data_IF_907353483604
#
_entry.id   IF_907353483604
#
_cell.length_a   1.000
_cell.length_b   1.000
_cell.length_c   1.000
_cell.angle_alpha   90.00
_cell.angle_beta   90.00
_cell.angle_gamma   90.00
#
_symmetry.space_group_name_H-M   'P 1'
#
loop_
_entity.id
_entity.type
_entity.pdbx_description
1 polymer ?
#
# COMPACT_ATOMS: atom_id res chain seq x y z
N UNK A 1 3.05 9.84 -13.84
CA UNK A 1 4.04 11.11 -14.22
C UNK A 1 4.07 11.54 -12.94
N UNK A 2 2.82 12.84 -12.57
CA UNK A 2 2.74 13.70 -11.36
C UNK A 2 3.32 13.10 -9.66
N UNK A 3 3.00 11.68 -9.45
CA UNK A 3 3.52 11.35 -8.40
C UNK A 3 5.02 10.58 -8.17
N UNK A 4 5.58 10.51 -9.87
CA UNK A 4 6.90 10.25 -9.64
C UNK A 4 8.07 11.71 -9.74
N UNK A 5 7.12 12.69 -10.51
CA UNK A 5 8.06 14.21 -10.49
C UNK A 5 7.61 14.36 -8.94
N UNK A 6 6.72 14.17 -8.07
CA UNK A 6 6.40 14.56 -6.75
C UNK A 6 7.12 13.93 -5.68
N UNK A 7 7.59 12.93 -5.77
CA UNK A 7 8.48 12.02 -4.84
C UNK A 7 10.11 12.02 -4.89
N UNK A 8 10.50 12.32 -6.61
CA UNK A 8 11.71 12.04 -6.87
C UNK A 8 12.21 13.66 -7.23
N UNK A 9 11.55 14.05 -8.02
CA UNK A 9 12.18 15.35 -8.46
C UNK A 9 12.47 14.72 -9.88
N UNK A 10 13.52 15.63 -10.12
CA UNK A 10 14.84 15.57 -11.32
C UNK A 10 15.59 14.34 -11.00
N UNK A 11 15.85 13.59 -10.26
CA UNK A 11 16.35 12.64 -9.88
C UNK A 11 15.78 11.07 -10.34
N UNK A 12 16.47 10.20 -10.61
CA UNK A 12 16.17 8.42 -10.96
C UNK A 12 15.85 7.76 -9.64
N UNK A 13 14.38 7.46 -9.81
CA UNK A 13 14.27 6.24 -8.69
C UNK A 13 13.09 5.59 -9.15
N UNK A 14 12.41 4.65 -8.04
CA UNK A 14 11.58 4.03 -8.21
C UNK A 14 10.10 4.87 -7.56
N UNK A 15 9.03 5.54 -8.13
CA UNK A 15 8.35 5.96 -7.52
C UNK A 15 6.87 4.83 -7.37
N UNK A 16 6.13 4.47 -5.94
CA UNK A 16 5.51 3.53 -5.63
C UNK A 16 4.58 4.56 -5.14
N UNK A 17 2.98 3.83 -5.45
CA UNK A 17 1.96 4.09 -4.67
C UNK A 17 0.96 3.39 -4.22
N UNK A 18 0.69 3.45 -2.47
CA UNK A 18 0.63 2.31 -1.33
C UNK A 18 -0.89 2.91 -1.31
N UNK A 19 -2.13 2.78 -1.69
CA UNK A 19 -3.46 3.50 -1.38
C UNK A 19 -4.56 2.67 -1.43
N UNK A 20 -5.83 2.37 -1.46
CA UNK A 20 -7.20 1.44 -2.14
C UNK A 20 -6.31 0.60 -2.98
N UNK A 21 -5.83 1.04 -4.14
CA UNK A 21 -4.86 0.19 -4.90
C UNK A 21 -3.46 0.38 -4.26
N UNK A 22 -2.30 -0.37 -5.71
CA UNK A 22 -1.30 0.23 -5.54
C UNK A 22 -0.93 0.44 -7.14
N UNK A 23 0.47 0.98 -7.06
CA UNK A 23 1.24 1.19 -8.65
C UNK A 23 2.74 1.35 -8.15
N UNK A 24 3.54 1.34 -9.39
CA UNK A 24 4.95 1.50 -9.42
C UNK A 24 5.30 1.96 -10.61
N UNK A 25 6.37 2.26 -11.01
CA UNK A 25 7.24 2.76 -12.01
C UNK A 25 8.59 3.34 -11.41
N UNK A 26 9.33 3.05 -12.48
CA UNK A 26 10.73 3.57 -12.95
C UNK A 26 10.44 4.67 -13.50
N UNK A 27 11.55 5.97 -12.77
CA UNK A 27 11.73 7.52 -13.48
C UNK A 27 13.29 7.56 -13.64
N UNK A 28 13.40 8.02 -14.51
CA UNK A 28 14.74 8.31 -14.97
C UNK A 28 15.45 10.10 -14.71
N UNK A 29 14.23 10.53 -13.98
CA UNK A 29 14.68 11.71 -13.64
C UNK A 29 13.51 13.00 -14.72
N UNK A 30 12.98 12.28 -15.85
CA UNK A 30 12.45 13.20 -16.50
C UNK A 30 10.84 12.43 -17.28
N UNK A 31 10.99 11.32 -17.54
CA UNK A 31 10.38 10.18 -17.87
C UNK A 31 10.04 9.11 -17.24
N UNK A 32 9.38 8.14 -17.37
CA UNK A 32 8.58 7.24 -16.58
C UNK A 32 9.10 6.04 -17.45
N UNK A 33 10.55 5.65 -17.34
CA UNK A 33 10.91 4.55 -18.26
C UNK A 33 10.50 2.97 -18.42
N UNK A 34 10.00 2.66 -16.93
CA UNK A 34 9.44 0.88 -16.80
C UNK A 34 8.21 1.70 -16.16
N UNK A 35 7.08 0.78 -16.23
CA UNK A 35 6.07 0.83 -15.42
C UNK A 35 5.28 -1.13 -15.18
N UNK A 36 5.83 -1.43 -14.52
CA UNK A 36 4.83 -3.06 -13.66
C UNK A 36 3.35 -2.85 -13.41
N UNK A 37 2.29 -3.28 -14.81
CA UNK A 37 1.35 -2.78 -14.49
C UNK A 37 0.14 -3.29 -13.48
N UNK A 38 -0.91 -2.49 -12.64
CA UNK A 38 -0.93 -3.26 -11.86
C UNK A 38 -2.53 -3.98 -12.59
N UNK A 39 -2.63 -4.40 -11.51
CA UNK A 39 -4.28 -5.89 -12.22
C UNK A 39 -5.32 -5.23 -11.49
N UNK A 40 -5.27 -4.81 -10.73
CA UNK A 40 -6.40 -4.23 -9.79
C UNK A 40 -6.73 -5.36 -8.49
N UNK A 41 -7.65 -4.48 -7.65
CA UNK A 41 -7.30 -5.75 -6.27
C UNK A 41 -8.07 -6.73 -6.23
N UNK A 42 -8.09 -7.21 -7.30
CA UNK A 42 -9.39 -9.07 -7.96
C UNK A 42 -7.70 -9.84 -8.14
N UNK A 43 -6.52 -9.11 -9.01
CA UNK A 43 -6.11 -9.71 -9.55
C UNK A 43 -4.04 -9.36 -8.93
N UNK A 44 -4.17 -8.76 -8.49
CA UNK A 44 -2.88 -8.09 -7.85
C UNK A 44 -3.21 -7.03 -6.70
N UNK A 45 -2.52 -5.38 -6.84
CA UNK A 45 -2.53 -4.77 -5.97
C UNK A 45 -1.84 -4.73 -4.61
N UNK A 46 -1.08 -5.78 -4.73
CA UNK A 46 -0.23 -6.12 -3.73
C UNK A 46 -0.14 -5.64 -2.88
N UNK A 47 0.13 -4.99 -1.11
CA UNK A 47 0.53 -4.12 -0.55
C UNK A 47 -0.79 -3.00 -0.44
N UNK A 48 -1.86 -2.98 -1.12
CA UNK A 48 -2.70 -1.66 -1.02
C UNK A 48 -3.70 -2.16 0.06
N UNK A 49 -5.04 -1.24 0.24
CA UNK A 49 -5.96 -1.45 1.24
C UNK A 49 -6.40 -2.19 0.76
N UNK A 50 -6.98 -2.29 -0.30
CA UNK A 50 -8.10 -3.39 -0.59
C UNK A 50 -7.37 -4.80 -0.63
N UNK A 51 -6.25 -5.24 -1.07
CA UNK A 51 -5.58 -6.29 -0.62
C UNK A 51 -5.36 -6.99 0.39
N UNK A 52 -4.94 -5.83 1.42
CA UNK A 52 -5.08 -5.78 3.22
C UNK A 52 -6.27 -6.14 3.33
N UNK A 53 -6.89 -5.72 2.95
CA UNK A 53 -8.66 -5.93 3.03
C UNK A 53 -9.48 -7.03 3.24
N UNK A 54 -8.60 -7.60 1.51
CA UNK A 54 -9.11 -8.57 1.70
C UNK A 54 -8.78 -9.91 2.39
N UNK A 55 -7.62 -9.87 2.03
CA UNK A 55 -6.68 -10.97 2.87
C UNK A 55 -7.05 -10.97 4.70
N UNK A 56 -7.37 -10.45 5.44
CA UNK A 56 -8.10 -9.92 6.75
C UNK A 56 -8.88 -10.38 6.86
N UNK A 57 -10.23 -9.88 5.97
CA UNK A 57 -11.87 -10.48 6.07
C UNK A 57 -11.66 -12.08 5.00
N UNK A 58 -10.67 -12.44 4.46
CA UNK A 58 -10.70 -14.02 4.34
C UNK A 58 -9.99 -14.77 5.52
N UNK A 59 -9.50 -14.37 6.05
CA UNK A 59 -9.02 -14.93 7.80
C UNK A 59 -9.83 -14.98 8.29
N UNK A 60 -10.94 -13.59 8.55
CA UNK A 60 -11.97 -13.28 9.31
C UNK A 60 -13.33 -14.34 9.05
N UNK A 61 -13.77 -14.65 7.60
CA UNK A 61 -14.48 -15.69 7.62
C UNK A 61 -14.19 -16.86 7.62
N UNK A 62 -12.83 -17.30 7.47
CA UNK A 62 -12.39 -18.68 7.57
C UNK A 62 -12.07 -18.91 8.96
N UNK A 63 -12.20 -18.32 9.81
CA UNK A 63 -12.12 -18.65 10.95
C UNK A 63 -10.36 -18.72 11.68
N UNK A 64 -9.79 -17.84 10.89
CA UNK A 64 -8.06 -18.24 10.92
C UNK A 64 -7.30 -16.92 11.55
N UNK A 65 -8.61 -15.68 11.99
CA UNK A 65 -8.04 -14.54 12.15
C UNK A 65 -8.34 -15.02 14.19
N UNK A 66 -7.23 -14.09 14.99
CA UNK A 66 -7.47 -14.88 16.32
C UNK A 66 -8.69 -13.90 16.79
N UNK A 67 -9.23 -15.24 18.12
CA UNK A 67 -10.17 -14.78 18.54
C UNK A 67 -10.40 -13.34 18.95
N UNK A 68 -9.46 -12.60 19.31
CA UNK A 68 -9.36 -11.41 20.24
C UNK A 68 -9.48 -10.36 19.12
N UNK A 69 -8.74 -10.43 17.58
CA UNK A 69 -9.08 -9.53 16.65
C UNK A 69 -10.72 -9.52 16.36
N UNK A 70 -11.07 -10.97 16.37
CA UNK A 70 -12.48 -11.26 15.59
C UNK A 70 -13.41 -10.82 16.30
N UNK A 71 -13.26 -10.50 17.72
CA UNK A 71 -14.38 -10.33 18.90
C UNK A 71 -14.49 -8.55 18.69
N UNK A 72 -13.28 -7.89 18.62
CA UNK A 72 -13.00 -6.11 18.63
C UNK A 72 -13.63 -6.04 16.62
N UNK A 73 -13.51 -6.79 15.81
CA UNK A 73 -14.26 -6.88 14.44
C UNK A 73 -15.29 -6.62 14.86
N UNK A 74 -16.06 -8.00 15.26
CA UNK A 74 -17.45 -8.36 14.85
C UNK A 74 -18.77 -6.62 15.89
N UNK A 75 -17.48 -6.43 17.07
CA UNK A 75 -17.95 -5.47 17.74
C UNK A 75 -18.28 -4.09 16.85
N UNK A 76 -17.49 -3.71 15.92
CA UNK A 76 -16.97 -2.45 15.40
C UNK A 76 -18.10 -2.55 14.07
N UNK A 77 -18.25 -3.73 13.52
CA UNK A 77 -19.03 -3.71 12.35
C UNK A 77 -20.07 -4.08 12.57
N UNK A 78 -20.14 -5.17 12.99
CA UNK A 78 -21.31 -6.54 12.97
C UNK A 78 -22.11 -7.02 11.26
N UNK A 79 -21.06 -7.06 10.86
CA UNK A 79 -21.22 -7.64 9.90
C UNK A 79 -21.28 -8.95 9.65
N UNK A 80 -22.52 -9.56 8.68
CA UNK A 80 -22.56 -10.57 8.28
C UNK A 80 -22.03 -11.58 7.42
N UNK A 81 -21.72 -12.81 7.42
CA UNK A 81 -21.08 -13.12 5.97
C UNK A 81 -22.06 -12.46 4.67
N UNK A 82 -23.23 -12.45 4.69
CA UNK A 82 -24.23 -12.00 3.23
C UNK A 82 -23.92 -10.77 3.34
N UNK A 83 -24.06 -10.09 4.06
CA UNK A 83 -23.52 -8.39 3.62
C UNK A 83 -22.25 -8.35 3.59
N UNK A 84 -21.05 -9.16 3.89
CA UNK A 84 -19.77 -8.93 3.40
C UNK A 84 -19.92 -9.36 1.82
N UNK A 85 -20.59 -10.64 1.06
CA UNK A 85 -20.35 -10.95 -0.28
C UNK A 85 -21.30 -10.09 -1.04
N UNK A 86 -22.54 -9.27 -0.29
CA UNK A 86 -23.44 -8.41 -1.09
C UNK A 86 -22.23 -7.16 -1.41
N UNK A 87 -21.50 -6.55 -0.10
CA UNK A 87 -20.87 -5.75 -0.79
C UNK A 87 -19.50 -5.95 -1.97
N UNK A 88 -18.93 -6.97 -1.94
CA UNK A 88 -18.02 -7.17 -2.56
C UNK A 88 -18.55 -8.04 -3.80
N UNK A 89 -19.90 -8.05 -3.95
CA UNK A 89 -20.33 -8.71 -5.71
C UNK A 89 -21.14 -7.77 -6.03
N UNK A 90 -22.03 -7.50 -5.46
CA UNK A 90 -23.44 -6.53 -5.45
C UNK A 90 -23.09 -5.10 -5.60
N UNK A 91 -22.73 -4.28 -4.66
CA UNK A 91 -22.43 -2.93 -4.58
C UNK A 91 -20.81 -2.16 -5.09
N UNK A 92 -21.46 -0.96 -5.41
CA UNK A 92 -20.10 -0.27 -6.07
C UNK A 92 -19.03 -0.15 -5.47
N UNK A 93 -17.74 -0.10 -5.86
CA UNK A 93 -16.81 0.32 -5.51
C UNK A 93 -15.88 -1.01 -4.38
N UNK A 94 -16.16 -2.26 -4.62
CA UNK A 94 -15.76 -3.37 -3.37
C UNK A 94 -14.62 -3.11 -3.18
N UNK A 95 -13.51 -2.41 -3.93
CA UNK A 95 -12.09 -2.26 -3.29
C UNK A 95 -11.79 -0.98 -2.48
N UNK A 96 -13.26 -0.10 -2.16
CA UNK A 96 -12.88 1.30 -1.52
C UNK A 96 -13.46 0.07 0.11
N UNK A 97 -14.71 -0.14 -0.07
CA UNK A 97 -15.20 -1.38 0.93
C UNK A 97 -14.45 -1.87 1.40
N UNK A 98 -13.14 -2.88 1.03
CA UNK A 98 -12.24 -3.97 1.70
C UNK A 98 -10.85 -2.86 2.12
N UNK A 99 -10.30 -1.59 1.55
CA UNK A 99 -9.70 -0.79 2.01
C UNK A 99 -10.17 0.06 3.18
N UNK A 100 -11.49 0.14 3.49
CA UNK A 100 -11.94 0.68 4.63
C UNK A 100 -11.28 -0.24 6.05
N UNK A 101 -11.27 -1.56 6.00
CA UNK A 101 -10.67 -2.34 7.20
C UNK A 101 -9.31 -1.83 7.36
N UNK A 102 -8.29 -1.20 6.79
CA UNK A 102 -7.08 -0.85 6.82
C UNK A 102 -7.54 -0.22 8.44
N UNK A 103 -8.10 0.86 8.48
CA UNK A 103 -8.10 1.79 9.69
C UNK A 103 -8.33 1.18 10.97
N UNK A 104 -8.88 -0.19 10.77
CA UNK A 104 -9.42 -1.18 11.51
C UNK A 104 -8.01 -1.95 12.13
N UNK A 105 -7.36 -2.35 11.30
CA UNK A 105 -6.33 -2.63 11.33
C UNK A 105 -5.06 -1.89 11.90
N UNK A 106 -5.01 -0.28 11.96
CA UNK A 106 -4.22 0.13 12.46
C UNK A 106 -4.28 0.21 13.40
N UNK A 107 -6.00 0.57 13.78
CA UNK A 107 -6.06 0.86 15.61
C UNK A 107 -6.09 -0.71 16.45
N UNK A 108 -5.46 -1.90 15.53
CA UNK A 108 -5.20 -3.08 16.08
C UNK A 108 -3.56 -3.52 15.98
N UNK A 109 -2.29 -2.65 16.04
CA UNK A 109 -1.17 -2.84 15.52
C UNK A 109 -0.58 -3.67 17.06
N UNK A 110 -1.60 -3.57 18.35
CA UNK A 110 -0.97 -4.11 19.36
C UNK A 110 -1.05 -5.71 19.12
N UNK A 111 -1.78 -6.27 18.10
CA UNK A 111 -1.85 -7.75 17.99
C UNK A 111 -0.76 -8.38 16.69
N UNK A 112 -0.08 -8.99 17.42
CA UNK A 112 0.45 -9.77 16.40
C UNK A 112 0.73 -9.89 14.97
N UNK A 113 -0.68 -10.84 15.14
CA UNK A 113 -1.17 -11.02 13.64
C UNK A 113 -1.24 -10.04 12.43
N UNK A 114 -2.12 -8.80 13.06
CA UNK A 114 -2.28 -7.48 12.43
C UNK A 114 -0.94 -6.83 12.00
N UNK A 115 0.17 -6.90 12.83
CA UNK A 115 1.37 -6.32 12.10
C UNK A 115 2.13 -7.30 11.47
N UNK A 116 1.65 -8.72 11.46
CA UNK A 116 2.44 -10.15 10.33
C UNK A 116 1.67 -9.44 9.29
N UNK A 117 0.13 -10.06 8.88
CA UNK A 117 -0.55 -9.69 7.98
C UNK A 117 -0.51 -8.05 7.23
N UNK A 118 -0.04 -7.26 7.77
CA UNK A 118 0.84 -5.97 6.91
C UNK A 118 1.91 -6.24 6.63
N UNK A 119 2.98 -6.88 7.23
CA UNK A 119 3.79 -7.21 6.97
C UNK A 119 4.39 -8.02 5.57
N UNK A 120 3.67 -9.16 5.79
CA UNK A 120 3.06 -9.97 4.35
C UNK A 120 2.55 -9.65 3.03
N UNK A 121 1.87 -8.89 3.82
CA UNK A 121 1.32 -7.70 2.57
C UNK A 121 2.35 -7.19 1.59
N UNK A 122 3.21 -6.34 2.21
CA UNK A 122 3.74 -5.19 1.57
C UNK A 122 5.22 -6.46 1.11
N UNK A 123 5.91 -7.25 2.00
CA UNK A 123 6.48 -8.61 1.14
C UNK A 123 6.11 -9.01 0.00
N UNK A 124 4.23 -9.35 -0.19
CA UNK A 124 4.45 -9.76 -1.49
C UNK A 124 4.44 -8.17 -2.34
N UNK A 125 4.00 -7.26 -2.39
CA UNK A 125 4.06 -6.02 -3.34
C UNK A 125 5.76 -5.96 -3.24
N UNK A 126 6.94 -5.97 -2.76
CA UNK A 126 8.47 -5.59 -2.65
C UNK A 126 7.96 -7.29 -4.00
N UNK A 127 8.15 -8.11 -3.78
CA UNK A 127 8.21 -9.34 -4.69
C UNK A 127 7.91 -9.30 -5.56
N UNK A 128 6.36 -8.95 -5.90
CA UNK A 128 5.50 -8.92 -7.35
C UNK A 128 5.81 -7.53 -8.14
N UNK A 129 6.34 -6.50 -7.35
CA UNK A 129 6.51 -5.31 -7.81
C UNK A 129 7.93 -4.75 -7.96
N UNK A 130 8.43 -4.42 -6.76
CA UNK A 130 10.15 -3.59 -6.26
C UNK A 130 10.74 -4.19 -7.21
N UNK A 131 11.15 -5.57 -7.15
CA UNK A 131 12.34 -6.56 -7.72
C UNK A 131 12.27 -6.54 -8.71
N UNK A 132 11.08 -6.29 -9.99
CA UNK A 132 11.09 -6.64 -10.96
C UNK A 132 11.58 -5.58 -11.61
N UNK A 133 11.84 -4.20 -11.14
CA UNK A 133 13.03 -2.93 -11.82
C UNK A 133 14.27 -3.84 -11.68
N UNK A 134 14.83 -3.41 -13.13
CA UNK A 134 16.59 -3.92 -12.95
C UNK A 134 17.12 -2.13 -12.02
N UNK A 135 18.15 -2.46 -11.27
CA UNK A 135 18.83 -1.97 -10.28
C UNK A 135 17.93 -1.70 -9.34
N UNK A 136 17.08 -2.08 -8.78
CA UNK A 136 16.30 -2.05 -7.22
C UNK A 136 16.38 -1.50 -6.00
N UNK A 137 18.00 -2.24 -6.22
CA UNK A 137 18.85 -2.03 -4.95
C UNK A 137 19.90 -0.87 -4.88
N UNK A 138 19.94 -0.50 -6.05
CA UNK A 138 20.89 0.95 -6.57
C UNK A 138 20.13 2.32 -6.67
N UNK A 139 19.17 2.18 -6.28
CA UNK A 139 18.50 3.83 -6.15
C UNK A 139 17.25 3.29 -5.25
N UNK A 140 16.62 4.74 -4.65
CA UNK A 140 15.49 4.63 -3.52
C UNK A 140 14.14 4.38 -4.36
N UNK A 141 13.64 4.04 -3.30
CA UNK A 141 12.06 3.41 -3.71
C UNK A 141 11.36 5.05 -2.74
N UNK A 142 10.08 5.52 -3.43
CA UNK A 142 9.75 6.31 -2.71
C UNK A 142 8.53 5.95 -3.04
N UNK A 143 7.40 6.28 -1.97
CA UNK A 143 5.71 6.01 -1.54
C UNK A 143 5.23 7.18 -1.75
N UNK A 144 4.19 7.25 -2.47
CA UNK A 144 2.83 8.23 -1.80
C UNK A 144 1.49 7.19 -1.57
N UNK A 145 0.49 7.83 -0.62
CA UNK A 145 -0.64 7.45 -0.16
C UNK A 145 -0.65 6.87 1.17
N UNK A 146 -1.78 6.75 1.39
CA UNK A 146 -2.18 6.75 3.01
C UNK A 146 -1.85 4.93 3.67
N UNK A 147 -1.73 4.41 2.97
CA UNK A 147 -1.47 2.51 3.61
C UNK A 147 0.05 2.97 3.88
N UNK A 148 0.72 3.40 2.22
CA UNK A 148 2.36 3.40 2.50
C UNK A 148 2.57 4.56 4.10
N UNK A 149 2.08 5.41 3.87
CA UNK A 149 2.31 6.77 4.93
C UNK A 149 1.47 5.83 6.35
N UNK A 150 0.70 5.62 6.62
CA UNK A 150 -0.03 4.77 8.29
C UNK A 150 0.87 3.65 8.75
N UNK A 151 1.53 3.18 7.71
CA UNK A 151 2.29 1.73 8.27
C UNK A 151 3.40 1.81 8.00
N UNK A 152 3.97 3.31 7.95
CA UNK A 152 5.28 3.43 7.50
C UNK A 152 6.48 3.09 8.33
N UNK A 153 6.27 2.44 9.53
CA UNK A 153 7.08 1.62 10.03
C UNK A 153 7.58 0.11 9.87
N UNK A 154 6.14 -0.13 9.72
CA UNK A 154 6.52 -1.99 8.87
C UNK A 154 6.78 -1.66 7.36
N UNK A 155 6.76 -0.61 6.79
CA UNK A 155 6.93 -0.52 5.41
C UNK A 155 8.55 -0.37 5.10
N UNK A 156 8.92 0.32 6.40
CA UNK A 156 10.52 0.32 6.19
C UNK A 156 11.56 -0.70 6.73
N UNK A 157 10.83 -1.37 7.72
CA UNK A 157 11.42 -2.83 8.21
C UNK A 157 11.66 -3.93 6.57
N UNK A 158 10.40 -4.37 6.61
CA UNK A 158 10.31 -5.18 5.18
C UNK A 158 11.13 -4.65 4.26
N UNK A 159 11.24 -3.13 3.77
CA UNK A 159 12.02 -2.61 3.04
C UNK A 159 13.73 -2.90 3.50
N UNK A 160 14.39 -3.02 4.32
CA UNK A 160 15.35 -3.42 4.87
C UNK A 160 15.70 -4.68 5.36
N UNK A 161 14.93 -5.62 4.81
CA UNK A 161 15.09 -6.80 5.37
C UNK A 161 15.10 -7.29 3.47
N UNK A 162 14.40 -6.75 2.99
CA UNK A 162 14.67 -6.66 1.12
C UNK A 162 16.03 -5.44 0.47
N UNK A 163 17.10 -5.22 1.47
CA UNK A 163 18.19 -4.42 0.81
C UNK A 163 17.83 -3.17 0.09
N UNK A 164 16.84 -2.54 0.47
CA UNK A 164 16.16 -1.76 -0.30
C UNK A 164 15.88 -0.14 0.54
N UNK A 165 16.42 1.09 0.05
CA UNK A 165 16.44 2.10 0.40
C UNK A 165 15.23 2.97 0.57
N UNK A 166 14.49 3.07 1.57
CA UNK A 166 13.37 3.82 1.06
C UNK A 166 13.77 5.79 1.05
N UNK A 167 13.42 5.90 0.42
CA UNK A 167 13.30 7.81 0.51
C UNK A 167 11.93 8.32 1.43
N UNK A 168 11.30 9.04 0.26
CA UNK A 168 10.05 9.72 1.01
C UNK A 168 8.87 8.75 0.96
N UNK A 169 8.24 8.91 1.71
CA UNK A 169 6.67 8.37 2.23
C UNK A 169 5.75 9.42 2.39
N UNK A 170 5.05 9.78 1.21
CA UNK A 170 4.35 10.88 1.41
C UNK A 170 2.71 10.49 1.49
N UNK A 171 1.36 11.04 2.24
CA UNK A 171 0.23 10.73 2.15
C UNK A 171 -0.52 10.67 0.90
N UNK A 172 -0.24 11.75 0.96
CA UNK A 172 -1.33 12.41 -0.41
C UNK A 172 -0.19 12.99 -1.91
N UNK A 173 -0.78 12.74 -2.96
CA UNK A 173 -0.30 13.42 -3.83
C UNK A 173 -0.27 14.78 -4.48
N UNK A 174 -1.25 15.74 -3.28
CA UNK A 174 -1.00 16.62 -3.70
C UNK A 174 0.04 17.74 -2.94
N UNK A 175 0.29 16.84 -1.48
CA UNK A 175 1.33 17.39 -0.89
C UNK A 175 2.88 17.06 -1.10
N UNK A 176 3.53 15.92 -2.43
CA UNK A 176 4.24 15.63 -3.00
C UNK A 176 4.48 16.89 -3.79
N UNK A 177 3.33 17.58 -4.51
CA UNK A 177 3.39 18.32 -5.74
C UNK A 177 3.82 19.65 -4.89
N UNK A 178 2.67 20.06 -4.25
CA UNK A 178 3.26 21.04 -3.69
C UNK A 178 5.43 21.67 -2.97
N UNK A 179 5.67 20.73 -2.55
CA UNK A 179 7.22 20.11 -2.56
C UNK A 179 7.82 20.43 -3.52
N UNK A 180 7.48 19.62 -5.03
CA UNK A 180 7.91 20.00 -5.91
C UNK A 180 7.94 21.50 -6.36
N UNK A 181 7.02 22.23 -6.56
CA UNK A 181 6.60 23.47 -7.05
C UNK A 181 7.45 24.09 -5.69
N UNK A 182 7.37 24.04 -4.52
CA UNK A 182 8.06 25.26 -3.48
C UNK A 182 9.15 24.69 -3.46
N UNK A 183 10.00 23.92 -4.12
CA UNK A 183 11.46 23.49 -4.26
C UNK A 183 12.15 23.77 -5.57
N UNK A 184 11.21 23.34 -6.83
CA UNK A 184 12.03 23.48 -8.48
C UNK A 184 11.70 24.95 -8.71
N UNK A 185 11.48 25.67 -8.15
CA UNK A 185 12.16 26.82 -8.21
C UNK A 185 13.28 27.76 -7.63
N UNK A 186 14.27 27.79 -7.37
CA UNK A 186 15.36 28.13 -7.53
C UNK A 186 16.46 28.70 -8.57
N UNK A 187 16.69 29.29 -9.25
CA UNK A 187 17.22 29.63 -10.65
C UNK A 187 16.50 29.51 -12.04
#
# INVERSE_FOLDING_TARGET
LGAARALCGDKPGIAAILGTGSNSCLYDGEYIIKNIPSLGYVLGDEGSGAYIGKKFLGDVLSGKAPEELKTRFDKKFNLTKDKVLENIYMQPFPNRFLASFTRFLYQNLDIAYTKGLIRDCFQDFFDQRIKRYEGFGEMPVHFVGSVGFNFSAILREVAEDNQIEIGQILQAPIAALTLYHIHGKSE
#
